data_IF_858795686927
#
_entry.id   IF_858795686927
#
_cell.length_a   1.000
_cell.length_b   1.000
_cell.length_c   1.000
_cell.angle_alpha   90.00
_cell.angle_beta   90.00
_cell.angle_gamma   90.00
#
_symmetry.space_group_name_H-M   'P 1'
#
loop_
_entity.id
_entity.type
_entity.pdbx_description
1 polymer ?
#
# COMPACT_ATOMS: atom_id res chain seq x y z
N UNK A 1 -4.34 8.06 5.34
CA UNK A 1 -5.56 7.21 4.55
C UNK A 1 -5.84 6.06 5.66
N UNK A 2 -7.25 5.73 5.48
CA UNK A 2 -8.01 4.79 6.45
C UNK A 2 -8.66 3.84 5.13
N UNK A 3 -8.29 2.55 5.56
CA UNK A 3 -8.98 1.62 4.30
C UNK A 3 -9.81 1.23 5.26
N UNK A 4 -11.32 0.73 5.13
CA UNK A 4 -12.37 0.36 5.26
C UNK A 4 -13.19 -0.98 4.89
N UNK A 5 -13.53 -1.98 6.03
CA UNK A 5 -14.38 -2.89 5.53
C UNK A 5 -13.64 -3.96 5.21
N UNK A 6 -12.41 -4.23 6.06
CA UNK A 6 -11.34 -5.30 5.60
C UNK A 6 -11.47 -6.25 6.36
N UNK A 7 -11.92 -7.69 6.13
CA UNK A 7 -12.33 -9.03 6.63
C UNK A 7 -11.03 -9.27 7.40
N UNK A 8 -9.60 -9.01 7.18
CA UNK A 8 -8.77 -9.59 7.85
C UNK A 8 -7.27 -7.84 7.81
N UNK A 9 -7.80 -6.91 8.42
CA UNK A 9 -6.96 -5.81 8.51
C UNK A 9 -5.35 -5.85 9.39
N UNK A 10 -5.31 -6.98 9.81
CA UNK A 10 -4.07 -7.31 10.73
C UNK A 10 -2.99 -7.68 9.36
N UNK A 11 -3.61 -8.59 8.28
CA UNK A 11 -2.86 -8.90 7.61
C UNK A 11 -2.29 -7.80 6.32
N UNK A 12 -3.28 -7.25 6.25
CA UNK A 12 -3.28 -5.59 5.73
C UNK A 12 -2.19 -4.77 5.86
N UNK A 13 -2.24 -4.46 7.44
CA UNK A 13 -0.95 -3.61 8.35
C UNK A 13 0.46 -4.78 7.78
N UNK A 14 0.46 -5.66 8.26
CA UNK A 14 1.45 -6.74 8.16
C UNK A 14 2.36 -6.43 6.58
N UNK A 15 1.22 -6.39 5.98
CA UNK A 15 1.68 -6.71 4.10
C UNK A 15 2.22 -5.04 3.88
N UNK A 16 1.66 -3.74 4.27
CA UNK A 16 2.21 -2.53 4.29
C UNK A 16 3.18 -2.07 5.13
N UNK A 17 3.47 -2.91 5.98
CA UNK A 17 4.42 -2.69 6.81
C UNK A 17 5.60 -3.21 6.23
N UNK A 18 5.79 -4.55 5.41
CA UNK A 18 6.75 -5.36 4.90
C UNK A 18 7.22 -4.27 3.59
N UNK A 19 5.85 -3.91 2.91
CA UNK A 19 6.42 -2.96 1.41
C UNK A 19 6.89 -1.91 2.39
N UNK A 20 6.40 -0.76 2.99
CA UNK A 20 7.61 0.14 3.35
C UNK A 20 9.10 -0.38 4.12
N UNK A 21 9.48 -1.61 4.59
CA UNK A 21 10.49 -1.63 4.93
C UNK A 21 11.70 -2.22 3.12
N UNK A 22 10.40 -2.40 2.50
CA UNK A 22 11.11 -2.90 1.40
C UNK A 22 11.67 -1.25 0.35
N UNK A 23 11.15 -0.46 1.21
CA UNK A 23 11.28 0.98 0.63
C UNK A 23 12.29 1.66 1.63
N UNK A 24 12.62 0.65 2.99
CA UNK A 24 13.12 1.95 3.70
C UNK A 24 12.51 3.17 3.82
N UNK A 25 11.05 2.91 4.24
CA UNK A 25 10.32 4.04 4.92
C UNK A 25 9.21 3.15 5.98
N UNK A 26 9.21 4.17 7.02
CA UNK A 26 8.23 3.60 8.40
C UNK A 26 7.35 4.66 8.24
N UNK A 27 6.15 4.45 8.04
CA UNK A 27 4.78 4.62 8.12
C UNK A 27 4.50 4.50 9.79
N UNK A 28 3.18 5.41 10.41
CA UNK A 28 2.74 4.76 11.38
C UNK A 28 1.55 3.91 10.80
N UNK A 29 1.49 2.74 11.12
CA UNK A 29 0.35 1.62 10.63
C UNK A 29 -0.57 1.68 11.57
N UNK A 30 -1.85 1.96 12.36
CA UNK A 30 -3.05 1.46 13.04
C UNK A 30 -3.86 0.70 12.52
N UNK A 31 -4.30 -0.18 13.18
CA UNK A 31 -5.26 -1.13 13.40
C UNK A 31 -6.60 -0.71 14.08
N UNK A 32 -7.85 -0.88 13.76
CA UNK A 32 -9.11 -0.12 14.54
C UNK A 32 -9.88 -1.13 13.80
N UNK A 33 -10.39 -2.20 15.18
CA UNK A 33 -11.36 -2.89 14.29
C UNK A 33 -11.18 -3.53 13.22
N UNK A 34 -12.22 -2.98 12.24
CA UNK A 34 -11.98 -3.53 10.37
C UNK A 34 -11.50 -2.04 9.88
N UNK A 35 -10.79 -1.04 10.14
CA UNK A 35 -10.01 0.00 9.57
C UNK A 35 -8.59 -0.64 9.86
N UNK A 36 -8.05 -0.33 8.89
CA UNK A 36 -6.49 0.63 8.86
C UNK A 36 -6.04 1.52 8.86
N UNK A 37 -5.51 2.32 9.76
CA UNK A 37 -5.13 3.72 9.28
C UNK A 37 -4.00 3.42 8.93
N UNK A 38 -3.36 5.37 8.40
CA UNK A 38 -1.42 4.79 8.02
C UNK A 38 -2.00 6.72 7.29
N UNK A 39 -0.73 6.65 8.62
CA UNK A 39 0.27 7.98 8.22
C UNK A 39 1.99 7.78 7.66
N UNK A 40 1.58 8.34 6.39
CA UNK A 40 2.53 8.42 5.17
C UNK A 40 3.29 10.00 5.48
N UNK A 41 3.71 10.31 6.75
CA UNK A 41 4.11 11.62 6.55
C UNK A 41 5.22 11.66 6.71
N UNK A 42 5.97 10.66 6.75
CA UNK A 42 7.26 10.10 7.19
C UNK A 42 7.94 9.05 5.83
N UNK A 43 6.85 8.69 5.04
CA UNK A 43 6.88 7.22 4.20
C UNK A 43 6.32 8.01 2.70
N UNK A 44 7.05 9.50 2.25
CA UNK A 44 7.11 9.95 0.92
C UNK A 44 6.40 8.69 -0.62
N UNK A 45 7.05 7.78 -0.51
CA UNK A 45 6.85 6.66 -1.58
C UNK A 45 5.86 5.73 -1.38
N UNK A 46 5.71 5.89 0.02
CA UNK A 46 4.52 4.77 0.04
C UNK A 46 2.98 5.63 0.12
N UNK A 47 3.24 6.76 0.18
CA UNK A 47 2.17 7.91 0.13
C UNK A 47 1.87 7.93 -1.55
N UNK A 48 2.83 8.05 -1.93
CA UNK A 48 2.72 7.76 -4.17
C UNK A 48 2.41 7.10 -4.15
N UNK A 49 2.67 5.56 -3.95
CA UNK A 49 2.10 4.31 -4.11
C UNK A 49 1.04 4.00 -4.13
N UNK A 50 0.54 4.42 -2.69
CA UNK A 50 -1.16 4.16 -2.22
C UNK A 50 -1.79 4.99 -2.90
N UNK A 51 -1.56 6.45 -3.50
CA UNK A 51 -2.06 7.18 -4.10
C UNK A 51 -2.39 6.58 -5.71
N UNK A 52 -1.31 6.44 -6.34
CA UNK A 52 -1.00 5.52 -7.54
C UNK A 52 -2.05 4.03 -7.88
N UNK A 53 -2.40 3.50 -6.58
CA UNK A 53 -2.93 2.75 -6.57
C UNK A 53 -4.30 3.09 -6.70
N UNK A 54 -5.05 4.05 -5.61
CA UNK A 54 -6.35 4.96 -5.70
C UNK A 54 -6.41 5.45 -6.89
N UNK A 55 -5.45 5.79 -7.57
CA UNK A 55 -6.11 6.26 -8.90
C UNK A 55 -5.75 5.46 -10.06
N UNK A 56 -5.89 3.83 -9.94
CA UNK A 56 -5.58 3.05 -10.42
C UNK A 56 -4.42 3.24 -11.85
N UNK A 57 -3.48 3.89 -11.93
CA UNK A 57 -2.30 4.52 -12.23
C UNK A 57 -1.50 3.85 -12.36
N UNK A 58 -1.35 2.81 -10.98
CA UNK A 58 -0.04 1.97 -10.20
C UNK A 58 -1.15 0.87 -10.26
N UNK A 59 -0.60 -0.57 -11.01
CA UNK A 59 -1.04 -1.94 -10.94
C UNK A 59 -0.42 -2.66 -10.41
N UNK A 60 -0.27 -3.26 -9.34
CA UNK A 60 0.16 -4.39 -8.92
C UNK A 60 0.42 -5.56 -9.94
N UNK A 61 1.67 -6.59 -10.25
CA UNK A 61 1.45 -7.51 -10.87
C UNK A 61 2.88 -8.33 -10.26
N UNK A 62 2.50 -9.60 -9.97
CA UNK A 62 3.19 -10.66 -9.89
C UNK A 62 4.10 -11.12 -10.92
N UNK A 63 5.42 -11.32 -10.58
CA UNK A 63 6.46 -11.49 -11.08
C UNK A 63 7.52 -12.39 -10.28
N UNK A 64 7.34 -14.18 -10.82
CA UNK A 64 7.27 -14.52 -10.25
C UNK A 64 7.19 -14.96 -8.57
N UNK A 65 8.44 -14.62 -7.54
CA UNK A 65 7.70 -14.50 -6.23
C UNK A 65 7.96 -13.08 -5.96
N UNK A 66 8.00 -12.14 -6.74
CA UNK A 66 7.94 -11.17 -6.05
C UNK A 66 6.89 -10.41 -6.34
N UNK A 67 6.12 -8.82 -5.73
CA UNK A 67 5.24 -8.15 -6.40
C UNK A 67 6.23 -7.33 -6.50
N UNK A 68 5.94 -6.76 -7.71
CA UNK A 68 5.81 -5.63 -8.65
C UNK A 68 4.93 -4.82 -8.96
N UNK A 69 5.18 -3.53 -9.14
CA UNK A 69 4.31 -2.40 -9.38
C UNK A 69 5.17 -1.80 -10.89
N UNK A 70 4.22 -1.54 -11.86
CA UNK A 70 4.24 -0.63 -13.16
C UNK A 70 3.29 0.23 -12.99
N UNK A 71 3.60 0.85 -13.74
CA UNK A 71 2.49 2.48 -14.05
C UNK A 71 1.82 1.64 -15.34
N UNK A 72 0.48 1.97 -15.23
CA UNK A 72 -0.65 1.98 -16.39
C UNK A 72 0.06 2.45 -17.35
N UNK A 73 0.15 1.13 -18.10
CA UNK A 73 -0.04 2.18 -19.92
C UNK A 73 -1.15 3.18 -20.38
N UNK A 74 -0.86 3.53 -21.34
CA UNK A 74 -2.36 4.81 -21.96
C UNK A 74 -3.72 3.75 -22.09
N UNK A 75 -5.03 4.11 -21.04
CA UNK A 75 -5.62 3.65 -21.89
C UNK A 75 -6.17 3.86 -22.90
N UNK A 76 -6.27 3.28 -24.06
CA UNK A 76 -7.06 3.00 -25.09
C UNK A 76 -8.25 2.69 -25.12
#
# INVERSE_FOLDING_TARGET
MCFEGIDHPEDLAYFLRRLAEGMQETPQINVNGNCVEIDCSAAPRMLNLLEGMRDHTVLPYIDGEYLRFRNRGPIN
#
